data_IF_365747737287
#
_entry.id   IF_365747737287
#
_cell.length_a   1.000
_cell.length_b   1.000
_cell.length_c   1.000
_cell.angle_alpha   90.00
_cell.angle_beta   90.00
_cell.angle_gamma   90.00
#
_symmetry.space_group_name_H-M   'P 1'
#
loop_
_entity.id
_entity.type
_entity.pdbx_description
1 polymer ?
#
# COMPACT_ATOMS: atom_id res chain seq x y z
N UNK A 1 20.76 20.84 -9.20
CA UNK A 1 20.10 21.57 -9.16
C UNK A 1 19.48 20.84 -11.17
N UNK A 2 18.45 20.01 -11.26
CA UNK A 2 18.44 19.15 -12.63
C UNK A 2 17.54 20.71 -13.45
N UNK A 3 17.91 21.20 -14.52
CA UNK A 3 17.18 21.53 -15.21
C UNK A 3 15.93 20.90 -15.88
N UNK A 4 14.56 21.84 -15.04
CA UNK A 4 12.64 21.35 -15.87
C UNK A 4 12.54 22.46 -16.55
N UNK A 5 12.59 22.35 -17.89
CA UNK A 5 11.70 23.00 -18.85
C UNK A 5 10.59 23.66 -18.96
N UNK A 6 10.25 24.83 -19.35
CA UNK A 6 9.15 25.46 -19.15
C UNK A 6 7.97 24.59 -18.87
N UNK A 7 7.85 24.19 -20.10
CA UNK A 7 6.80 22.65 -20.05
C UNK A 7 7.14 21.61 -19.51
N UNK A 8 7.81 20.88 -19.31
CA UNK A 8 8.00 19.64 -18.81
C UNK A 8 7.74 19.85 -17.05
N UNK A 9 7.69 18.14 -16.81
CA UNK A 9 7.02 18.14 -15.02
C UNK A 9 7.92 16.90 -15.20
N UNK A 10 9.17 17.20 -14.20
CA UNK A 10 9.96 16.02 -13.44
C UNK A 10 9.33 14.71 -12.65
N UNK A 11 8.85 13.66 -13.64
CA UNK A 11 8.02 12.72 -12.67
C UNK A 11 9.18 11.41 -12.09
N UNK A 12 8.49 11.16 -10.94
CA UNK A 12 9.25 10.32 -9.78
C UNK A 12 8.67 9.05 -9.84
N UNK A 13 8.84 7.90 -10.35
CA UNK A 13 7.92 6.93 -9.60
C UNK A 13 8.37 6.85 -8.09
N UNK A 14 7.92 6.11 -7.43
CA UNK A 14 7.78 5.80 -5.48
C UNK A 14 9.14 4.46 -5.82
N UNK A 15 9.86 4.12 -6.66
CA UNK A 15 10.84 2.86 -6.87
C UNK A 15 12.11 3.96 -7.29
N UNK A 16 11.46 5.67 -7.32
CA UNK A 16 13.10 6.43 -7.06
C UNK A 16 13.48 6.74 -5.79
N UNK A 17 14.94 6.56 -5.43
CA UNK A 17 15.56 6.47 -4.11
C UNK A 17 15.63 8.13 -4.04
N UNK A 18 15.14 8.68 -4.38
CA UNK A 18 15.18 10.18 -4.15
C UNK A 18 13.79 10.74 -3.64
N UNK A 19 12.94 9.70 -3.66
CA UNK A 19 11.27 10.13 -2.66
C UNK A 19 11.00 9.17 -1.90
N UNK A 20 11.03 9.62 -0.65
CA UNK A 20 10.45 9.10 0.52
C UNK A 20 8.94 9.26 0.98
N UNK A 21 7.97 9.16 0.12
CA UNK A 21 6.19 9.27 0.60
C UNK A 21 6.35 8.54 2.19
N UNK A 22 5.66 9.84 2.61
CA UNK A 22 5.05 9.02 4.66
C UNK A 22 3.90 7.89 4.42
N UNK A 23 3.79 6.97 5.29
CA UNK A 23 2.89 5.92 4.92
C UNK A 23 2.49 5.63 6.13
N UNK A 24 1.44 4.67 6.20
CA UNK A 24 0.70 4.19 7.45
C UNK A 24 0.16 2.41 6.89
N UNK A 25 0.59 2.20 8.18
CA UNK A 25 0.21 0.49 8.12
C UNK A 25 -1.68 0.71 8.39
N UNK A 26 -2.58 0.34 7.37
CA UNK A 26 -3.60 0.16 7.47
C UNK A 26 -4.05 -1.80 7.38
N UNK A 27 -4.80 -1.97 8.43
CA UNK A 27 -5.10 -3.13 8.55
C UNK A 27 -6.74 -3.23 8.72
N UNK A 28 -7.45 -3.94 8.40
CA UNK A 28 -9.06 -3.83 8.23
C UNK A 28 -9.56 -3.25 6.94
N UNK A 29 -10.41 -2.42 6.79
CA UNK A 29 -11.75 -2.04 5.61
C UNK A 29 -11.02 -2.12 4.49
N UNK A 30 -9.57 -1.10 4.37
CA UNK A 30 -8.80 -1.29 3.08
C UNK A 30 -8.27 -2.09 2.65
N UNK A 31 -7.71 -2.81 3.26
CA UNK A 31 -7.44 -4.57 3.46
C UNK A 31 -8.47 -5.29 2.56
N UNK A 32 -9.48 -5.15 2.95
CA UNK A 32 -10.31 -6.00 2.38
C UNK A 32 -11.23 -5.58 1.10
N UNK A 33 -11.59 -4.48 0.97
CA UNK A 33 -11.63 -3.52 -0.14
C UNK A 33 -10.64 -3.59 -1.35
N UNK A 34 -9.31 -3.84 -0.79
CA UNK A 34 -7.91 -4.04 -1.95
C UNK A 34 -8.21 -5.38 -2.50
N UNK A 35 -8.32 -6.60 -1.87
CA UNK A 35 -8.69 -8.04 -1.95
C UNK A 35 -10.29 -8.29 -2.81
N UNK A 36 -11.15 -7.37 -2.38
CA UNK A 36 -12.73 -7.87 -2.71
C UNK A 36 -12.40 -7.18 -4.42
N UNK A 37 -11.47 -6.27 -4.45
CA UNK A 37 -11.57 -5.56 -5.86
C UNK A 37 -10.67 -6.95 -6.99
N UNK A 38 -9.75 -7.14 -6.05
CA UNK A 38 -9.30 -8.09 -6.95
C UNK A 38 -9.76 -9.82 -7.07
N UNK A 39 -10.77 -10.00 -6.72
CA UNK A 39 -11.49 -11.29 -6.48
C UNK A 39 -12.66 -10.71 -7.55
N UNK A 40 -13.05 -9.69 -7.65
CA UNK A 40 -14.18 -9.29 -8.42
C UNK A 40 -13.33 -8.82 -10.13
N UNK A 41 -12.41 -8.78 -10.31
CA UNK A 41 -11.43 -8.91 -11.49
C UNK A 41 -10.95 -10.14 -11.80
N UNK A 42 -10.75 -10.69 -11.10
CA UNK A 42 -10.41 -12.73 -11.45
C UNK A 42 -12.13 -13.46 -11.64
N UNK A 43 -13.35 -13.19 -10.92
CA UNK A 43 -14.36 -13.37 -10.98
C UNK A 43 -15.10 -13.11 -13.09
N UNK A 44 -14.70 -11.65 -12.97
CA UNK A 44 -14.96 -11.06 -14.48
C UNK A 44 -14.00 -12.00 -15.48
N UNK A 45 -12.80 -13.02 -15.35
CA UNK A 45 -12.74 -13.32 -16.40
C UNK A 45 -12.85 -15.05 -16.39
N UNK A 46 -13.29 -14.96 -15.09
CA UNK A 46 -13.51 -16.57 -15.31
C UNK A 46 -14.84 -16.80 -15.95
N UNK A 47 -16.17 -15.84 -15.44
CA UNK A 47 -17.73 -15.62 -16.12
C UNK A 47 -17.16 -16.19 -17.56
N UNK A 48 -16.41 -15.31 -18.46
CA UNK A 48 -16.11 -15.77 -19.50
C UNK A 48 -15.40 -16.55 -20.16
N UNK A 49 -14.83 -17.09 -19.24
CA UNK A 49 -14.00 -18.72 -19.64
C UNK A 49 -14.94 -19.90 -19.48
N UNK A 50 -15.21 -20.57 -20.70
CA UNK A 50 -15.55 -22.25 -20.46
C UNK A 50 -14.39 -23.57 -20.26
N UNK A 51 -13.17 -22.89 -21.02
CA UNK A 51 -12.18 -23.88 -20.82
C UNK A 51 -11.41 -23.98 -19.47
N UNK A 52 -11.58 -23.50 -18.50
CA UNK A 52 -11.03 -23.41 -17.13
C UNK A 52 -11.81 -24.44 -16.56
N UNK A 53 -13.18 -25.14 -16.62
CA UNK A 53 -13.64 -26.29 -15.78
C UNK A 53 -13.66 -27.14 -16.57
N UNK A 54 -13.92 -28.25 -15.96
CA UNK A 54 -14.23 -29.89 -16.77
C UNK A 54 -15.65 -29.91 -16.54
N UNK A 55 -16.22 -29.45 -15.98
CA UNK A 55 -18.08 -29.33 -15.75
C UNK A 55 -18.72 -28.07 -15.78
N UNK A 56 -20.12 -27.81 -16.05
CA UNK A 56 -20.17 -26.39 -15.50
C UNK A 56 -20.79 -26.89 -13.78
N UNK A 57 -21.06 -27.77 -13.71
CA UNK A 57 -21.29 -27.91 -12.22
C UNK A 57 -19.85 -27.09 -10.97
N UNK A 58 -18.68 -27.65 -11.35
CA UNK A 58 -17.45 -27.16 -10.98
C UNK A 58 -17.29 -25.35 -11.21
N UNK A 59 -17.77 -25.05 -12.22
CA UNK A 59 -17.60 -23.68 -12.72
C UNK A 59 -18.59 -23.26 -11.43
N UNK A 60 -20.01 -23.47 -11.58
CA UNK A 60 -21.25 -23.16 -10.72
C UNK A 60 -20.49 -22.56 -8.82
N UNK A 61 -20.09 -23.88 -8.79
CA UNK A 61 -19.53 -24.29 -7.35
C UNK A 61 -17.83 -22.71 -6.93
N UNK A 62 -17.35 -22.62 -8.04
CA UNK A 62 -16.42 -21.99 -8.16
C UNK A 62 -16.53 -20.73 -7.72
N UNK A 63 -17.64 -20.04 -8.94
CA UNK A 63 -18.36 -18.82 -8.68
C UNK A 63 -19.21 -18.22 -7.47
N UNK A 64 -19.82 -19.34 -6.93
CA UNK A 64 -20.82 -19.13 -5.68
C UNK A 64 -19.40 -19.15 -4.94
N UNK A 65 -18.57 -19.68 -4.22
CA UNK A 65 -17.47 -19.60 -3.22
C UNK A 65 -16.56 -18.44 -3.58
N UNK A 66 -16.31 -18.07 -4.69
CA UNK A 66 -15.91 -16.41 -4.88
C UNK A 66 -16.78 -15.40 -4.27
N UNK A 67 -18.21 -15.49 -4.39
CA UNK A 67 -19.11 -14.70 -4.22
C UNK A 67 -19.56 -14.60 -2.79
N UNK A 68 -19.50 -15.83 -2.19
CA UNK A 68 -19.31 -16.06 -0.54
C UNK A 68 -18.19 -15.39 -0.10
N UNK A 69 -16.83 -15.37 -0.74
CA UNK A 69 -15.66 -14.81 0.14
C UNK A 69 -15.80 -13.26 -0.26
N UNK A 70 -15.96 -12.69 -1.55
CA UNK A 70 -16.82 -11.20 -1.86
C UNK A 70 -17.51 -10.44 -0.67
N UNK A 71 -18.66 -11.27 -0.56
CA UNK A 71 -19.49 -10.82 0.47
C UNK A 71 -19.03 -10.72 2.18
N UNK A 72 -17.76 -12.10 2.65
CA UNK A 72 -17.67 -11.62 3.87
C UNK A 72 -16.36 -10.63 4.01
N UNK A 73 -16.21 -10.26 2.24
CA UNK A 73 -15.17 -9.29 2.75
C UNK A 73 -15.55 -7.72 2.53
N UNK A 74 -17.00 -7.67 1.85
CA UNK A 74 -17.58 -6.47 2.58
C UNK A 74 -18.86 -5.99 3.78
N UNK A 75 -18.04 -6.81 4.28
CA UNK A 75 -18.56 -6.55 6.24
C UNK A 75 -18.11 -5.18 6.25
N UNK A 76 -18.78 -4.99 7.80
CA UNK A 76 -18.47 -3.36 8.15
C UNK A 76 -17.30 -3.63 9.04
N UNK A 77 -15.79 -3.09 8.22
CA UNK A 77 -14.62 -3.23 9.08
C UNK A 77 -14.17 -1.72 9.19
N UNK A 78 -13.76 -1.22 10.23
CA UNK A 78 -12.89 0.01 10.43
C UNK A 78 -11.61 -0.46 10.20
N UNK A 79 -10.69 0.22 9.57
CA UNK A 79 -9.45 0.35 9.60
C UNK A 79 -8.61 0.67 10.61
N UNK A 80 -7.81 -0.54 11.20
CA UNK A 80 -6.96 0.11 12.35
C UNK A 80 -5.36 0.65 11.96
N UNK A 81 -6.02 1.81 11.70
CA UNK A 81 -4.65 2.27 11.24
C UNK A 81 -3.45 2.53 12.53
N UNK A 82 -2.41 2.00 12.28
CA UNK A 82 -0.97 1.50 12.88
C UNK A 82 0.04 2.11 12.57
N UNK A 83 0.90 1.76 12.72
CA UNK A 83 2.68 2.20 12.53
C UNK A 83 2.67 3.28 11.09
N UNK A 84 3.82 4.25 11.91
CA UNK A 84 3.75 5.39 10.46
C UNK A 84 5.27 4.99 9.98
N UNK A 85 5.91 5.06 9.25
CA UNK A 85 6.91 5.23 8.70
C UNK A 85 7.02 6.18 7.01
N UNK A 86 8.55 5.67 6.32
CA UNK A 86 8.77 6.31 5.16
C UNK A 86 8.78 5.13 4.50
N UNK A 87 8.80 5.36 2.98
CA UNK A 87 8.57 4.51 2.29
C UNK A 87 9.76 4.73 1.28
N UNK A 88 10.57 3.68 0.45
CA UNK A 88 12.11 4.17 -0.06
C UNK A 88 12.54 3.08 -1.11
N UNK A 89 12.20 3.88 -2.42
CA UNK A 89 12.49 2.94 -4.01
C UNK A 89 13.87 2.53 -3.72
N UNK A 90 14.49 1.80 -4.81
CA UNK A 90 15.71 1.37 -4.65
C UNK A 90 16.30 1.45 -6.26
N UNK A 91 17.48 2.53 -6.47
CA UNK A 91 18.33 2.89 -7.22
C UNK A 91 18.80 1.25 -8.04
N UNK A 92 18.98 0.35 -7.42
CA UNK A 92 19.60 -0.93 -7.88
C UNK A 92 19.16 -0.85 -9.48
N UNK A 93 20.31 -1.28 -10.34
CA UNK A 93 19.83 -1.56 -11.72
C UNK A 93 18.98 -2.43 -12.47
N UNK A 94 17.93 -1.56 -12.86
CA UNK A 94 15.90 -1.71 -13.75
C UNK A 94 16.29 -2.92 -14.34
N UNK A 95 17.51 -3.34 -14.75
CA UNK A 95 17.61 -4.82 -15.30
C UNK A 95 17.21 -6.58 -14.78
N UNK A 96 16.97 -6.72 -13.61
CA UNK A 96 16.79 -7.75 -12.79
C UNK A 96 15.79 -8.26 -12.21
N UNK A 97 14.75 -7.34 -11.86
CA UNK A 97 13.53 -7.59 -11.46
C UNK A 97 12.32 -7.20 -12.15
N UNK A 98 11.28 -7.72 -12.43
CA UNK A 98 9.89 -7.13 -13.27
C UNK A 98 9.25 -6.43 -12.06
N UNK A 99 9.77 -6.79 -11.03
CA UNK A 99 9.33 -5.65 -9.77
C UNK A 99 9.99 -5.37 -8.58
N UNK A 100 10.62 -3.94 -8.48
CA UNK A 100 11.86 -3.57 -7.57
C UNK A 100 10.72 -3.49 -5.88
N UNK A 101 11.55 -4.47 -5.20
CA UNK A 101 10.71 -3.96 -3.59
C UNK A 101 10.79 -2.90 -2.92
N UNK A 102 10.41 -2.78 -2.08
CA UNK A 102 10.69 -1.27 -1.67
C UNK A 102 11.21 -1.53 -0.18
N UNK A 103 11.60 -0.43 0.22
CA UNK A 103 12.03 -0.46 1.62
C UNK A 103 11.10 0.42 2.80
N UNK A 104 11.15 -0.28 3.66
CA UNK A 104 9.77 0.61 4.34
C UNK A 104 11.18 0.79 5.73
N UNK A 105 10.81 2.28 6.08
CA UNK A 105 12.03 2.90 7.32
C UNK A 105 11.71 3.11 8.03
N UNK A 106 11.82 3.23 9.64
CA UNK A 106 11.58 3.84 10.99
C UNK A 106 9.65 4.09 11.07
N UNK A 107 9.04 2.58 11.20
CA UNK A 107 7.95 2.35 11.54
C UNK A 107 7.81 2.08 12.58
N UNK A 108 7.10 2.94 13.31
CA UNK A 108 6.63 3.10 15.05
C UNK A 108 4.90 3.74 15.05
N UNK A 109 4.63 3.63 16.51
CA UNK A 109 3.67 3.71 17.02
C UNK A 109 3.53 4.67 18.26
N UNK A 110 4.68 5.25 18.25
CA UNK A 110 4.46 5.17 19.88
C UNK A 110 3.93 6.86 20.61
N UNK A 111 3.33 7.44 19.46
CA UNK A 111 2.57 8.91 19.58
C UNK A 111 1.10 8.41 19.62
N UNK A 112 0.22 8.80 20.54
CA UNK A 112 -0.91 8.47 20.36
C UNK A 112 -1.50 9.47 19.39
N UNK A 113 -2.27 9.90 18.05
CA UNK A 113 -3.01 10.90 17.30
C UNK A 113 -4.52 10.60 16.98
N UNK A 114 -5.22 11.02 16.41
CA UNK A 114 -6.67 10.79 15.45
C UNK A 114 -6.95 9.37 15.31
N UNK A 115 -6.27 8.67 15.22
CA UNK A 115 -6.11 7.33 14.33
C UNK A 115 -6.10 6.16 15.08
N UNK A 116 -5.61 6.80 16.65
CA UNK A 116 -5.38 5.92 17.80
C UNK A 116 -4.63 6.14 18.80
N UNK A 117 -4.95 5.30 19.92
CA UNK A 117 -3.54 5.68 21.18
C UNK A 117 -2.18 5.01 20.50
N UNK A 118 -1.27 5.25 21.28
CA UNK A 118 0.04 5.10 21.01
C UNK A 118 0.17 3.66 22.02
N UNK A 119 1.15 2.45 20.67
CA UNK A 119 1.13 1.45 20.64
C UNK A 119 2.84 1.26 20.76
N UNK A 120 3.33 0.61 22.16
CA UNK A 120 5.07 0.38 21.93
C UNK A 120 5.29 -0.97 21.24
N UNK A 121 6.34 -1.10 20.95
CA UNK A 121 7.34 -2.26 20.10
C UNK A 121 6.45 -3.51 20.77
N UNK A 122 6.51 -3.18 22.69
CA UNK A 122 6.14 -4.72 23.52
C UNK A 122 5.01 -5.28 23.42
N UNK A 123 3.70 -4.18 22.67
CA UNK A 123 2.36 -4.35 22.70
C UNK A 123 2.08 -6.00 22.71
N UNK A 124 0.84 -6.27 22.98
CA UNK A 124 0.51 -7.86 22.42
C UNK A 124 0.29 -8.20 20.89
N UNK A 125 -0.39 -6.93 20.86
CA UNK A 125 -0.48 -6.74 19.41
C UNK A 125 0.29 -5.71 18.01
N UNK A 126 0.63 -6.82 17.16
CA UNK A 126 1.88 -6.40 16.25
C UNK A 126 1.42 -4.82 15.89
N UNK A 127 1.88 -4.00 16.09
CA UNK A 127 1.73 -2.62 15.02
C UNK A 127 1.98 -3.03 13.55
N UNK A 128 2.62 -3.91 13.11
CA UNK A 128 2.89 -4.09 11.91
C UNK A 128 3.07 -5.85 11.21
N UNK A 129 2.54 -6.08 10.47
CA UNK A 129 3.20 -7.78 9.97
C UNK A 129 2.51 -8.18 8.64
N UNK A 130 3.35 -9.01 8.18
CA UNK A 130 3.18 -9.43 6.85
C UNK A 130 1.37 -9.63 6.34
N UNK A 131 1.60 -9.14 4.73
CA UNK A 131 0.11 -8.94 4.14
C UNK A 131 -0.64 -7.60 4.97
N UNK A 132 0.01 -6.84 5.85
CA UNK A 132 -0.43 -5.54 5.57
C UNK A 132 -0.64 -4.36 4.56
N UNK A 133 -1.14 -3.61 4.32
CA UNK A 133 -1.21 -2.81 3.62
C UNK A 133 -0.88 -1.35 4.23
N UNK A 134 0.22 -0.85 2.79
CA UNK A 134 0.60 0.58 3.48
C UNK A 134 -0.51 1.53 2.47
N UNK A 135 -0.52 2.86 3.20
CA UNK A 135 -1.29 3.69 2.75
C UNK A 135 -0.98 5.08 2.75
N UNK A 136 -0.65 6.06 2.20
CA UNK A 136 0.13 7.46 2.02
C UNK A 136 -0.78 8.23 3.08
N UNK A 137 0.45 9.21 4.39
CA UNK A 137 0.06 9.16 5.21
C UNK A 137 -0.48 10.74 5.54
N UNK A 138 -0.16 11.15 4.55
CA UNK A 138 0.16 12.94 4.08
C UNK A 138 0.97 13.86 5.31
N UNK A 139 1.90 13.02 6.45
CA UNK A 139 2.77 13.94 7.08
C UNK A 139 3.98 14.31 6.06
N UNK A 140 4.17 14.06 4.80
CA UNK A 140 5.32 14.44 3.81
C UNK A 140 4.49 15.90 3.38
N UNK A 141 3.17 16.12 3.63
CA UNK A 141 2.91 17.47 2.98
C UNK A 141 2.78 17.55 1.19
N UNK A 142 3.18 16.47 0.59
CA UNK A 142 3.11 15.83 -1.10
C UNK A 142 1.86 15.32 -1.46
N UNK A 143 1.93 14.36 -0.54
CA UNK A 143 0.71 12.86 -1.04
C UNK A 143 -0.51 12.89 -0.17
N UNK A 144 -1.75 13.03 -0.81
CA UNK A 144 -2.77 13.37 -0.04
C UNK A 144 -3.10 11.53 0.68
N UNK A 145 -3.71 11.27 2.12
CA UNK A 145 -4.02 10.42 2.54
C UNK A 145 -4.84 9.37 2.34
N UNK A 146 -4.46 8.53 2.28
CA UNK A 146 -5.11 7.29 1.81
C UNK A 146 -4.88 6.74 0.31
N UNK A 147 -3.92 7.16 -0.03
CA UNK A 147 -3.59 6.35 -1.60
C UNK A 147 -2.63 4.79 -1.36
N UNK A 148 -3.35 3.80 -2.10
CA UNK A 148 -2.51 2.66 -1.92
C UNK A 148 -1.08 2.77 -2.39
N UNK A 149 0.00 2.16 -1.66
CA UNK A 149 1.17 1.92 -1.88
C UNK A 149 1.95 0.81 -2.36
N UNK A 150 1.68 -0.47 -1.26
CA UNK A 150 2.42 -1.74 -1.04
C UNK A 150 1.61 -2.39 -0.18
N UNK A 151 2.31 -3.94 0.11
CA UNK A 151 2.04 -4.69 0.84
C UNK A 151 3.07 -5.01 1.72
N UNK A 152 3.20 -5.26 2.97
CA UNK A 152 4.40 -5.66 3.68
C UNK A 152 4.37 -7.10 3.32
N UNK A 153 5.77 -7.46 2.89
CA UNK A 153 6.41 -8.50 2.39
C UNK A 153 7.41 -9.21 3.37
N UNK A 154 7.71 -8.34 4.22
CA UNK A 154 8.74 -9.24 5.51
C UNK A 154 8.93 -7.90 6.80
N UNK A 155 8.75 -7.97 8.12
CA UNK A 155 9.22 -7.58 9.00
C UNK A 155 10.56 -7.80 9.76
N UNK A 156 11.50 -7.06 9.35
CA UNK A 156 12.67 -6.94 9.44
C UNK A 156 12.90 -7.20 11.17
N UNK A 157 13.90 -7.68 11.70
CA UNK A 157 14.35 -8.24 13.35
C UNK A 157 14.23 -6.82 13.66
N UNK A 158 14.33 -6.48 14.84
CA UNK A 158 14.47 -5.10 15.47
C UNK A 158 15.86 -5.33 16.11
N UNK A 159 16.79 -4.10 15.74
CA UNK A 159 18.32 -4.20 16.17
C UNK A 159 18.39 -3.69 17.22
N UNK A 160 18.86 -3.84 18.58
CA UNK A 160 19.28 -3.36 19.64
C UNK A 160 19.14 -2.27 19.56
N UNK A 161 18.56 -1.76 20.49
CA UNK A 161 18.24 -0.11 20.91
C UNK A 161 17.29 0.39 19.62
N UNK A 162 16.39 -0.13 18.77
CA UNK A 162 15.85 0.14 17.85
C UNK A 162 14.59 0.53 18.27
N UNK A 163 13.94 1.81 18.14
CA UNK A 163 12.55 1.94 18.47
C UNK A 163 11.85 1.94 17.53
N UNK A 164 12.06 1.76 16.01
CA UNK A 164 11.64 1.38 14.62
C UNK A 164 11.51 -0.09 14.05
N UNK A 165 10.61 -0.09 13.37
CA UNK A 165 10.83 -1.30 12.63
C UNK A 165 11.57 -1.00 10.86
N UNK A 166 12.32 -1.60 10.22
CA UNK A 166 12.31 -2.14 9.11
C UNK A 166 11.54 -2.94 8.36
N UNK A 167 11.14 -2.44 7.05
CA UNK A 167 10.31 -3.53 6.76
C UNK A 167 10.87 -3.95 4.88
N UNK A 168 10.43 -4.99 4.42
CA UNK A 168 10.41 -5.35 3.00
C UNK A 168 9.16 -5.14 2.31
N UNK A 169 8.82 -4.46 1.06
CA UNK A 169 7.56 -3.79 1.15
C UNK A 169 7.19 -4.19 -0.85
N UNK A 170 6.20 -5.16 -1.09
CA UNK A 170 6.07 -5.28 -2.31
C UNK A 170 4.99 -3.87 -2.82
N UNK A 171 5.19 -2.95 -4.10
CA UNK A 171 4.29 -2.07 -4.70
C UNK A 171 3.14 -3.04 -4.90
N UNK A 172 1.83 -2.48 -4.80
CA UNK A 172 0.26 -3.20 -5.13
C UNK A 172 0.59 -3.19 -6.67
N UNK A 173 1.26 -2.07 -7.59
CA UNK A 173 1.32 -1.63 -8.96
C UNK A 173 2.33 -2.91 -9.63
N UNK A 174 1.95 -3.89 -9.91
CA UNK A 174 3.32 -5.27 -10.49
C UNK A 174 3.95 -4.46 -11.64
N UNK A 175 3.23 -3.93 -12.54
CA UNK A 175 4.07 -3.57 -13.76
C UNK A 175 4.46 -1.97 -14.47
N UNK A 176 5.02 -1.66 -13.40
CA UNK A 176 5.03 0.04 -13.31
C UNK A 176 6.00 0.43 -14.86
N UNK A 177 6.38 -0.33 -15.47
CA UNK A 177 7.60 -0.33 -16.59
C UNK A 177 6.39 -0.36 -17.86
N UNK A 178 5.00 -0.47 -17.59
CA UNK A 178 4.17 -0.97 -18.95
C UNK A 178 3.12 -0.13 -18.91
N UNK A 179 3.47 1.17 -17.92
CA UNK A 179 1.94 2.15 -17.57
C UNK A 179 2.04 2.85 -18.82
N UNK A 180 0.62 2.77 -19.06
CA UNK A 180 -0.25 3.45 -20.15
C UNK A 180 -0.67 4.44 -19.63
N UNK A 181 -1.20 4.96 -18.92
CA UNK A 181 -2.28 5.98 -18.06
C UNK A 181 -1.39 6.33 -17.04
N UNK A 182 -1.56 7.37 -16.71
CA UNK A 182 -0.96 8.14 -15.35
C UNK A 182 -1.84 9.10 -14.98
N UNK A 183 -2.45 9.46 -13.57
CA UNK A 183 -2.83 10.85 -13.36
C UNK A 183 -2.30 11.45 -12.23
N UNK A 184 -2.36 12.76 -12.47
CA UNK A 184 -1.26 14.01 -11.87
C UNK A 184 -2.32 14.31 -10.91
N UNK A 185 -2.03 14.33 -9.42
CA UNK A 185 -2.83 14.68 -8.43
C UNK A 185 -2.01 16.11 -8.38
N UNK A 186 -3.30 17.26 -7.98
CA UNK A 186 -3.07 18.30 -7.48
C UNK A 186 -2.35 18.31 -6.50
N UNK A 187 -1.13 19.65 -6.13
CA UNK A 187 -0.62 19.90 -4.90
C UNK A 187 -1.13 19.95 -3.70
N UNK A 188 -1.26 19.12 -2.80
CA UNK A 188 -2.36 19.20 -1.45
C UNK A 188 -2.68 21.56 -1.21
N UNK A 189 -3.82 22.01 -1.12
CA UNK A 189 -3.26 23.30 -0.35
C UNK A 189 -2.81 23.04 0.94
N UNK A 190 -2.02 24.19 0.94
CA UNK A 190 -1.13 24.47 2.11
C UNK A 190 -2.58 24.64 2.96
N UNK A 191 -2.90 23.52 4.58
CA UNK A 191 -3.71 23.97 5.65
C UNK A 191 -2.76 25.59 6.02
N UNK A 192 -3.50 26.75 6.15
CA UNK A 192 -3.01 27.67 6.42
C UNK A 192 -3.64 28.01 8.21
N UNK A 193 -1.80 27.42 8.21
CA UNK A 193 -2.04 27.68 10.05
C UNK A 193 -2.89 29.22 10.48
N UNK A 194 -3.95 29.05 10.85
CA UNK A 194 -4.38 30.59 12.02
C UNK A 194 -3.33 31.27 12.35
N UNK A 195 -2.71 32.78 12.00
CA UNK A 195 -1.99 33.09 12.85
C UNK A 195 -2.50 33.55 14.46
N UNK A 196 -1.55 32.67 15.24
CA UNK A 196 -1.91 33.70 17.03
C UNK A 196 -1.24 34.76 16.79
#
# INVERSE_FOLDING_TARGET
VDFVGKKQSRIRLITDSGLRPAVRVARGASQNRELARLLQAVFRQIEKREDLFSSIVEKECCEKNLADLQQKLETEWEDGYLAKGEIHGSSTSFWRSRSPLLKGIGFNYEYADDEGPSRGLSSSVPIIKEGDLLVTSGLDGVFPVGLSVGTVLQVLPLKRGSFAYDISVRPLVSHLNDLQTVFILPPMEKVSTPSE
#
